data_IF_422868072305
#
_entry.id   IF_422868072305
#
_cell.length_a   1.000
_cell.length_b   1.000
_cell.length_c   1.000
_cell.angle_alpha   90.00
_cell.angle_beta   90.00
_cell.angle_gamma   90.00
#
_symmetry.space_group_name_H-M   'P 1'
#
loop_
_entity.id
_entity.type
_entity.pdbx_description
1 polymer ?
#
# COMPACT_ATOMS: atom_id res chain seq x y z
N UNK A 1 5.14 19.75 13.58
CA UNK A 1 6.19 18.10 13.44
C UNK A 1 6.30 17.49 12.04
N UNK A 2 7.28 16.38 11.29
CA UNK A 2 7.87 15.77 10.58
C UNK A 2 7.63 14.13 10.75
N UNK A 3 6.66 13.71 9.70
CA UNK A 3 6.59 12.41 9.86
C UNK A 3 6.84 11.53 8.21
N UNK A 4 7.15 10.43 8.45
CA UNK A 4 7.54 9.43 7.19
C UNK A 4 6.14 8.74 6.87
N UNK A 5 5.76 8.82 5.80
CA UNK A 5 4.41 7.83 5.33
C UNK A 5 5.25 6.67 4.51
N UNK A 6 5.39 5.88 4.83
CA UNK A 6 5.80 4.58 4.28
C UNK A 6 4.48 3.99 3.23
N UNK A 7 5.42 3.23 1.99
CA UNK A 7 4.66 2.55 0.63
C UNK A 7 4.38 1.09 1.56
N UNK A 8 3.10 -0.11 1.15
CA UNK A 8 3.40 -1.44 1.16
C UNK A 8 3.86 -1.65 -0.17
N UNK A 9 4.12 -3.24 0.14
CA UNK A 9 3.85 -4.07 -0.93
C UNK A 9 3.20 -5.29 -0.34
N UNK A 10 2.32 -5.72 -1.25
CA UNK A 10 2.13 -7.23 -0.76
C UNK A 10 2.85 -8.71 -1.53
N UNK A 11 3.53 -9.23 -0.46
CA UNK A 11 4.19 -10.15 -1.15
C UNK A 11 3.35 -11.67 -1.42
N UNK A 12 2.62 -11.74 -0.40
CA UNK A 12 0.65 -12.63 -1.05
C UNK A 12 -0.34 -11.43 -1.71
N UNK A 13 -1.31 -11.46 -2.04
CA UNK A 13 -2.58 -11.28 -2.22
C UNK A 13 -3.60 -12.20 -3.02
N UNK A 14 -3.97 -12.36 -1.99
CA UNK A 14 -5.20 -14.18 -2.76
C UNK A 14 -6.85 -13.48 -2.30
N UNK A 15 -7.54 -13.62 -3.46
CA UNK A 15 -9.01 -13.71 -3.34
C UNK A 15 -9.79 -14.77 -2.36
N UNK A 16 -10.21 -14.75 -1.35
CA UNK A 16 -10.66 -15.85 -0.71
C UNK A 16 -11.94 -16.48 -0.84
N UNK A 17 -12.76 -15.13 -1.00
CA UNK A 17 -13.93 -14.74 -0.90
C UNK A 17 -15.08 -14.03 -1.23
N UNK A 18 -15.86 -13.54 -0.61
CA UNK A 18 -16.78 -12.48 -0.67
C UNK A 18 -17.97 -12.43 0.31
N UNK A 19 -17.97 -11.44 1.54
CA UNK A 19 -18.69 -11.69 2.24
C UNK A 19 -20.79 -10.67 2.14
N UNK A 20 -21.24 -11.00 2.60
CA UNK A 20 -22.59 -11.00 2.54
C UNK A 20 -23.19 -9.34 2.03
N UNK A 21 -21.93 -8.56 2.72
CA UNK A 21 -21.62 -7.33 2.31
C UNK A 21 -21.42 -6.97 0.52
N UNK A 22 -20.75 -7.80 -0.09
CA UNK A 22 -19.95 -7.63 -1.07
C UNK A 22 -18.79 -7.20 -1.40
N UNK A 23 -18.18 -7.63 -0.16
CA UNK A 23 -16.67 -6.66 0.08
C UNK A 23 -15.78 -8.32 -0.16
N UNK A 24 -14.79 -8.42 -0.84
CA UNK A 24 -13.95 -9.54 -1.21
C UNK A 24 -13.16 -10.31 0.21
N UNK A 25 -13.16 -10.63 0.52
CA UNK A 25 -12.08 -11.74 1.57
C UNK A 25 -11.23 -12.06 1.16
N UNK A 26 -10.28 -11.72 1.83
CA UNK A 26 -8.66 -11.55 0.97
C UNK A 26 -7.94 -12.09 2.47
N UNK A 27 -6.65 -13.18 1.88
CA UNK A 27 -5.49 -13.17 2.52
C UNK A 27 -4.30 -12.43 1.69
N UNK A 28 -3.75 -11.67 2.73
CA UNK A 28 -2.41 -10.79 2.02
C UNK A 28 -1.47 -11.40 3.10
N UNK A 29 0.19 -11.09 2.48
CA UNK A 29 0.76 -10.81 3.46
C UNK A 29 1.57 -9.68 3.18
N UNK A 30 1.41 -8.55 3.78
CA UNK A 30 1.88 -7.10 3.71
C UNK A 30 3.32 -6.69 3.88
N UNK A 31 4.35 -6.07 3.46
CA UNK A 31 5.11 -5.19 4.12
C UNK A 31 5.53 -4.17 3.94
N UNK A 32 6.09 -3.39 4.90
CA UNK A 32 6.10 -1.85 4.42
C UNK A 32 7.84 -1.98 3.52
N UNK A 33 8.03 -1.16 2.78
CA UNK A 33 9.22 -0.57 2.00
C UNK A 33 9.99 0.86 2.55
N UNK A 34 10.90 1.11 2.66
CA UNK A 34 11.82 2.02 2.49
C UNK A 34 11.46 3.02 1.78
N UNK A 35 10.12 3.36 0.82
CA UNK A 35 10.00 4.79 0.22
C UNK A 35 8.94 5.38 0.73
N UNK A 36 8.99 6.15 1.04
CA UNK A 36 7.63 7.41 1.59
C UNK A 36 7.28 8.23 0.97
N UNK A 37 6.59 8.80 1.20
CA UNK A 37 5.98 10.40 1.59
C UNK A 37 6.53 11.04 3.01
N UNK A 38 6.79 12.21 2.65
CA UNK A 38 6.96 13.19 3.86
C UNK A 38 5.58 14.13 4.56
N UNK A 39 5.36 14.01 5.43
CA UNK A 39 4.06 14.78 5.68
C UNK A 39 4.52 15.91 6.59
N UNK A 40 4.19 17.25 7.08
CA UNK A 40 4.43 18.11 7.63
C UNK A 40 3.17 18.54 8.39
N UNK A 41 2.93 18.63 10.02
CA UNK A 41 1.88 18.96 10.19
C UNK A 41 2.32 20.45 11.81
N UNK A 42 1.36 21.37 11.16
CA UNK A 42 1.87 22.21 12.13
C UNK A 42 0.06 22.75 12.78
N UNK A 43 0.05 22.65 13.79
CA UNK A 43 -1.47 23.45 14.72
C UNK A 43 -1.21 25.00 14.02
N UNK A 44 -2.49 25.61 14.16
CA UNK A 44 -3.37 26.49 14.03
C UNK A 44 -3.82 27.23 14.61
N UNK A 45 -4.22 28.45 14.95
CA UNK A 45 -5.28 28.72 15.80
C UNK A 45 -6.37 29.33 15.11
N UNK A 46 -6.11 29.27 14.19
CA UNK A 46 -7.73 29.05 13.08
C UNK A 46 -8.38 28.18 13.51
N UNK A 47 -9.54 27.69 13.43
CA UNK A 47 -10.36 26.66 13.31
C UNK A 47 -10.49 25.93 11.76
N UNK A 48 -9.02 25.76 11.06
CA UNK A 48 -9.65 25.59 10.46
C UNK A 48 -8.61 24.38 9.46
N UNK A 49 -8.78 23.66 8.74
CA UNK A 49 -7.91 22.58 8.51
C UNK A 49 -7.12 22.51 7.34
N UNK A 50 -6.51 22.54 6.70
CA UNK A 50 -5.75 22.44 5.15
C UNK A 50 -4.83 21.44 5.21
N UNK A 51 -5.09 21.27 3.88
CA UNK A 51 -4.26 19.83 3.26
C UNK A 51 -3.73 20.57 2.15
N UNK A 52 -2.51 20.56 1.63
CA UNK A 52 -1.48 21.28 0.89
C UNK A 52 -0.78 19.47 -0.06
N UNK A 53 -1.42 19.69 -1.25
CA UNK A 53 -1.01 18.17 -1.97
C UNK A 53 -0.96 18.89 -3.17
N UNK A 54 -0.02 18.70 -3.89
CA UNK A 54 0.14 19.16 -5.57
C UNK A 54 -1.52 18.29 -6.28
N UNK A 55 -1.78 18.74 -7.44
CA UNK A 55 -2.89 18.14 -8.42
C UNK A 55 -4.15 17.22 -7.19
N UNK A 56 -4.18 17.46 -6.09
CA UNK A 56 -5.21 16.91 -5.41
C UNK A 56 -6.01 17.93 -5.22
N UNK A 57 -7.38 18.02 -4.93
CA UNK A 57 -8.35 18.79 -4.21
C UNK A 57 -8.51 18.27 -2.55
N UNK A 58 -8.53 19.42 -1.52
CA UNK A 58 -7.86 19.12 -0.54
C UNK A 58 -9.37 17.91 0.14
N UNK A 59 -10.82 18.24 -0.46
CA UNK A 59 -11.86 17.54 -0.30
C UNK A 59 -11.92 16.33 -0.39
N UNK A 60 -11.19 16.17 -1.84
CA UNK A 60 -11.08 14.21 -2.21
C UNK A 60 -9.78 13.97 -1.79
N UNK A 61 -9.22 14.77 -0.95
CA UNK A 61 -8.17 13.90 -0.02
C UNK A 61 -8.31 13.28 1.30
N UNK A 62 -8.06 11.95 1.13
CA UNK A 62 -8.29 11.17 2.13
C UNK A 62 -7.65 11.41 3.83
N UNK A 63 -6.61 12.45 3.80
CA UNK A 63 -5.70 13.18 4.55
C UNK A 63 -6.61 13.96 5.22
N UNK A 64 -7.54 14.99 4.27
CA UNK A 64 -8.21 15.89 5.02
C UNK A 64 -9.52 15.07 5.58
N UNK A 65 -10.01 14.28 5.29
CA UNK A 65 -11.30 13.67 5.62
C UNK A 65 -11.03 13.18 6.70
N UNK A 66 -10.15 12.61 7.11
CA UNK A 66 -9.36 11.88 8.51
C UNK A 66 -9.11 13.02 9.34
N UNK A 67 -8.55 14.28 9.08
CA UNK A 67 -8.21 15.25 9.67
C UNK A 67 -9.46 16.15 10.40
N UNK A 68 -10.50 16.20 9.59
CA UNK A 68 -11.88 16.79 9.77
C UNK A 68 -12.28 15.82 10.77
N UNK A 69 -12.70 14.17 10.20
CA UNK A 69 -13.38 13.61 11.38
C UNK A 69 -12.17 13.65 12.42
N UNK A 70 -11.38 13.43 12.91
CA UNK A 70 -10.98 13.02 14.39
C UNK A 70 -10.93 14.83 14.70
N UNK A 71 -10.48 15.82 14.29
CA UNK A 71 -11.19 17.40 14.92
C UNK A 71 -12.73 17.34 15.35
N UNK A 72 -13.35 16.90 15.03
CA UNK A 72 -15.08 16.69 15.23
C UNK A 72 -14.89 15.97 15.62
N UNK A 73 -14.77 14.60 16.20
CA UNK A 73 -14.84 13.53 16.75
C UNK A 73 -14.57 13.84 18.19
N UNK A 74 -13.05 14.18 18.31
CA UNK A 74 -12.74 14.74 19.88
C UNK A 74 -12.62 16.31 20.23
N UNK A 75 -13.32 17.66 19.65
CA UNK A 75 -13.68 18.59 19.71
C UNK A 75 -11.97 19.39 19.84
N UNK A 76 -11.57 18.88 19.11
CA UNK A 76 -9.87 19.35 18.67
C UNK A 76 -9.77 20.61 19.02
N UNK A 77 -8.83 21.61 19.80
CA UNK A 77 -8.73 23.49 19.78
C UNK A 77 -8.02 23.86 18.37
N UNK A 78 -8.23 24.81 17.66
CA UNK A 78 -7.77 25.38 17.14
C UNK A 78 -7.59 24.70 15.59
N UNK A 79 -6.97 25.03 14.54
CA UNK A 79 -6.74 24.04 12.89
C UNK A 79 -5.67 23.49 12.94
N UNK A 80 -5.43 22.93 11.91
CA UNK A 80 -4.20 22.21 11.07
C UNK A 80 -3.75 22.33 9.69
N UNK A 81 -3.03 23.14 9.53
CA UNK A 81 -1.75 23.11 8.36
C UNK A 81 -0.88 21.85 8.24
N UNK A 82 -1.40 21.04 6.83
CA UNK A 82 -0.94 19.44 6.65
C UNK A 82 -0.40 19.70 5.40
N UNK A 83 0.91 19.96 5.06
CA UNK A 83 1.96 19.94 3.55
C UNK A 83 2.20 18.17 3.75
N UNK A 84 1.75 18.15 2.47
CA UNK A 84 2.53 16.91 1.85
C UNK A 84 3.39 16.54 0.72
N UNK A 85 4.73 16.19 0.81
CA UNK A 85 5.60 16.13 -0.52
C UNK A 85 5.26 14.49 -0.49
N UNK A 86 4.61 14.51 -1.92
CA UNK A 86 4.56 13.31 -2.35
C UNK A 86 5.33 12.24 -3.29
N UNK A 87 5.87 11.08 -2.94
CA UNK A 87 6.80 10.67 -3.88
C UNK A 87 6.14 9.21 -4.22
N UNK A 88 5.99 8.48 -3.34
CA UNK A 88 4.59 7.32 -3.62
C UNK A 88 3.77 7.52 -4.78
N UNK A 89 3.59 6.78 -6.00
CA UNK A 89 2.76 7.05 -7.05
C UNK A 89 1.18 6.87 -6.62
N UNK A 90 0.66 7.79 -7.13
CA UNK A 90 -0.94 7.47 -7.27
C UNK A 90 -1.45 6.49 -7.55
N UNK A 91 -2.39 5.71 -7.09
CA UNK A 91 -3.18 4.71 -7.98
C UNK A 91 -1.79 3.66 -8.16
N UNK A 92 -0.70 3.18 -7.60
CA UNK A 92 0.22 2.48 -8.39
C UNK A 92 0.22 0.99 -7.22
N UNK A 93 -0.60 0.42 -6.61
CA UNK A 93 -0.84 -0.44 -6.13
C UNK A 93 0.13 -0.71 -4.66
N UNK A 94 0.14 0.80 -4.05
CA UNK A 94 1.75 0.90 -3.13
C UNK A 94 0.84 1.39 -1.29
N UNK A 95 -0.23 1.75 -1.63
CA UNK A 95 -1.64 2.07 -0.63
C UNK A 95 -1.15 3.92 -0.42
N UNK A 96 -0.01 4.15 -0.73
CA UNK A 96 0.29 5.80 -0.40
C UNK A 96 -0.90 6.51 0.06
N UNK A 97 -2.03 6.68 -0.41
CA UNK A 97 -2.96 7.69 0.21
C UNK A 97 -3.24 7.18 1.86
N UNK A 98 -3.17 5.58 1.61
CA UNK A 98 -3.76 4.72 2.88
C UNK A 98 -3.11 5.20 4.31
N UNK A 99 -1.07 5.45 3.65
CA UNK A 99 -0.23 5.41 4.32
C UNK A 99 -0.16 7.21 4.86
N UNK A 100 -0.88 7.66 4.04
CA UNK A 100 -0.35 9.42 4.64
C UNK A 100 -1.93 9.35 5.44
N UNK A 101 -3.04 8.98 5.38
CA UNK A 101 -3.98 8.67 6.64
C UNK A 101 -3.94 8.00 7.98
N UNK A 102 -3.52 7.12 7.78
CA UNK A 102 -2.85 6.25 8.38
C UNK A 102 -1.55 7.08 9.54
N UNK A 103 -0.77 7.65 8.95
CA UNK A 103 0.59 8.69 9.72
C UNK A 103 -0.20 10.00 10.27
N UNK A 104 -1.01 10.51 9.54
CA UNK A 104 -2.01 11.38 9.85
C UNK A 104 -3.09 11.28 11.84
N UNK A 105 -3.46 9.92 11.40
CA UNK A 105 -4.37 9.74 12.55
C UNK A 105 -2.96 9.38 13.84
N UNK A 106 -1.76 9.24 13.28
CA UNK A 106 -0.82 8.77 14.60
C UNK A 106 -0.22 10.31 15.06
N UNK A 107 -0.19 10.39 13.52
CA UNK A 107 0.36 12.72 14.28
C UNK A 107 -0.62 13.70 14.86
N UNK A 108 -1.92 13.42 14.87
CA UNK A 108 -2.73 13.93 15.46
C UNK A 108 -2.96 13.25 16.98
N UNK A 109 -3.20 11.95 16.99
CA UNK A 109 -2.90 11.58 18.08
C UNK A 109 -1.80 11.72 18.63
N UNK A 110 -0.66 11.95 18.26
CA UNK A 110 0.43 12.59 19.17
C UNK A 110 0.62 14.39 19.65
N UNK A 111 0.18 14.86 18.37
CA UNK A 111 -0.16 16.38 18.24
C UNK A 111 -0.89 16.91 19.80
N UNK A 112 -2.13 16.11 19.90
CA UNK A 112 -3.61 16.95 20.98
C UNK A 112 -3.32 15.80 21.99
N UNK A 113 -2.39 14.92 22.29
CA UNK A 113 -2.27 14.06 23.52
C UNK A 113 -3.24 13.61 23.53
N UNK A 114 -3.94 12.78 22.54
CA UNK A 114 -5.30 11.73 22.38
C UNK A 114 -5.07 10.63 23.31
N UNK A 115 -4.13 10.21 23.54
CA UNK A 115 -3.68 9.04 24.09
C UNK A 115 -4.30 7.42 23.59
N UNK A 116 -5.15 8.08 22.49
CA UNK A 116 -5.67 6.63 21.50
C UNK A 116 -4.83 5.25 21.46
N UNK A 117 -5.44 4.20 21.88
CA UNK A 117 -5.01 2.73 21.73
C UNK A 117 -4.88 2.24 20.21
N UNK A 118 -4.50 1.03 19.99
CA UNK A 118 -4.63 0.82 18.55
C UNK A 118 -6.06 0.50 17.76
N UNK A 119 -6.84 0.32 19.23
CA UNK A 119 -7.74 -0.83 18.51
C UNK A 119 -8.59 0.62 18.05
N UNK A 120 -8.92 1.72 18.95
CA UNK A 120 -9.80 2.92 18.71
C UNK A 120 -8.73 3.90 17.28
N UNK A 121 -7.36 3.34 17.19
CA UNK A 121 -7.02 4.36 15.89
C UNK A 121 -7.75 2.92 14.53
N UNK A 122 -7.72 2.02 14.67
CA UNK A 122 -8.22 1.04 13.51
C UNK A 122 -9.83 1.20 13.46
N UNK A 123 -10.30 1.38 14.91
CA UNK A 123 -12.17 1.95 14.39
C UNK A 123 -12.15 3.43 13.63
N UNK A 124 -11.10 4.31 13.83
CA UNK A 124 -11.18 5.59 13.11
C UNK A 124 -11.07 5.17 11.27
N UNK A 125 -9.54 4.43 11.62
CA UNK A 125 -9.22 3.79 9.82
C UNK A 125 -10.38 3.18 9.11
N UNK A 126 -10.88 2.05 10.09
CA UNK A 126 -12.27 1.41 8.93
C UNK A 126 -12.93 1.96 8.57
N UNK A 127 -13.67 3.23 8.88
CA UNK A 127 -14.51 4.06 8.43
C UNK A 127 -13.93 5.31 7.41
N UNK A 128 -12.38 4.38 6.58
CA UNK A 128 -12.26 5.74 5.58
C UNK A 128 -11.67 4.81 4.67
N UNK A 129 -11.19 2.89 5.18
CA UNK A 129 -10.36 2.26 4.11
C UNK A 129 -9.58 1.46 4.88
N UNK A 130 -9.52 -0.54 4.03
CA UNK A 130 -8.81 -1.38 5.08
C UNK A 130 -7.55 -1.45 4.92
N UNK A 131 -6.80 -0.40 3.52
CA UNK A 131 -5.43 -0.37 3.77
C UNK A 131 -5.04 0.44 5.13
N UNK A 132 -6.00 1.61 5.89
CA UNK A 132 -4.88 2.27 6.10
C UNK A 132 -5.28 1.49 7.63
N UNK A 133 -5.89 0.68 7.88
CA UNK A 133 -5.72 -0.21 9.23
C UNK A 133 -4.36 -0.86 9.40
N UNK A 134 -4.19 -1.48 7.93
CA UNK A 134 -2.39 -2.07 8.19
C UNK A 134 -1.54 -0.80 7.97
N UNK A 135 -1.75 0.07 7.58
CA UNK A 135 -0.67 1.04 7.52
C UNK A 135 -0.50 1.78 9.27
N UNK A 136 -1.45 1.42 9.89
CA UNK A 136 -1.10 1.94 11.30
C UNK A 136 0.32 1.70 11.69
N UNK A 137 0.12 0.17 11.28
CA UNK A 137 1.59 -0.74 12.15
C UNK A 137 2.70 -0.66 11.08
N UNK A 138 3.48 -1.21 11.85
CA UNK A 138 4.86 -1.31 11.56
C UNK A 138 5.78 -2.48 11.21
N UNK A 139 5.07 -3.06 11.27
CA UNK A 139 5.69 -4.80 10.95
C UNK A 139 5.11 -5.43 9.96
N UNK A 140 5.56 -6.31 8.96
CA UNK A 140 5.19 -7.28 8.09
C UNK A 140 3.83 -8.20 9.04
N UNK A 141 2.69 -8.72 8.15
CA UNK A 141 1.44 -8.93 8.45
C UNK A 141 1.07 -9.73 7.27
N UNK A 142 0.54 -11.17 8.31
CA UNK A 142 -0.31 -11.52 7.34
C UNK A 142 -1.83 -10.94 7.70
N UNK A 143 -2.54 -10.34 6.27
CA UNK A 143 -3.97 -9.62 6.98
C UNK A 143 -4.67 -10.55 5.93
N UNK A 144 -5.96 -10.15 6.76
CA UNK A 144 -7.05 -10.87 6.34
C UNK A 144 -8.38 -10.61 6.24
N UNK A 145 -9.44 -11.37 6.31
CA UNK A 145 -11.13 -10.70 6.06
C UNK A 145 -11.06 -9.82 4.89
N UNK A 146 -12.02 -8.48 5.05
CA UNK A 146 -11.81 -7.36 4.00
C UNK A 146 -10.59 -6.57 4.19
N UNK A 147 -9.67 -6.87 4.96
CA UNK A 147 -8.29 -5.85 5.14
C UNK A 147 -7.89 -6.08 6.69
N UNK A 148 -9.45 -6.08 7.53
CA UNK A 148 -9.11 -5.72 9.13
C UNK A 148 -8.65 -6.64 9.69
N UNK A 149 -8.19 -7.71 9.54
CA UNK A 149 -7.70 -8.77 10.86
C UNK A 149 -6.09 -8.66 10.23
N UNK A 150 -5.65 -8.12 11.30
CA UNK A 150 -4.01 -8.14 11.82
C UNK A 150 -3.15 -9.19 11.83
N UNK A 151 -2.46 -9.76 11.71
CA UNK A 151 -1.29 -10.97 12.32
C UNK A 151 -0.13 -10.23 12.18
N UNK A 152 0.85 -10.06 13.26
CA UNK A 152 2.24 -9.98 13.22
C UNK A 152 3.13 -11.16 11.97
N UNK A 153 3.47 -11.38 11.27
CA UNK A 153 4.05 -12.31 9.85
C UNK A 153 5.56 -12.13 10.23
N UNK A 154 6.40 -13.35 10.36
CA UNK A 154 7.56 -13.27 10.21
C UNK A 154 8.42 -13.31 8.47
N UNK A 155 9.05 -12.19 8.51
CA UNK A 155 9.62 -11.98 7.34
C UNK A 155 11.16 -12.33 7.93
N UNK A 156 12.28 -13.46 7.19
CA UNK A 156 13.66 -13.37 7.78
C UNK A 156 14.59 -12.75 7.74
N UNK A 157 14.32 -11.78 6.84
CA UNK A 157 15.66 -10.62 6.72
C UNK A 157 14.89 -9.70 5.80
N UNK A 158 16.26 -8.61 5.49
CA UNK A 158 15.70 -7.37 5.33
C UNK A 158 15.66 -7.58 3.55
N UNK A 159 14.97 -7.10 2.55
CA UNK A 159 14.94 -7.64 1.34
C UNK A 159 15.27 -6.14 0.53
N UNK A 160 16.35 -6.43 -0.20
CA UNK A 160 16.39 -5.58 -1.43
C UNK A 160 15.19 -5.36 -2.37
N UNK A 161 14.62 -4.66 -2.99
CA UNK A 161 13.68 -4.21 -3.73
C UNK A 161 13.96 -2.77 -4.88
N UNK A 162 13.58 -3.77 -5.77
CA UNK A 162 13.00 -2.53 -6.80
C UNK A 162 12.08 -2.35 -7.64
N UNK A 163 11.26 -1.01 -7.21
CA UNK A 163 10.13 -0.95 -7.84
C UNK A 163 10.03 -0.64 -9.72
N UNK A 164 9.21 -0.89 -9.99
CA UNK A 164 9.13 -0.49 -11.49
C UNK A 164 7.89 -0.27 -11.55
N UNK A 165 7.01 1.16 -11.77
CA UNK A 165 6.34 2.09 -12.11
C UNK A 165 5.93 2.62 -13.48
N UNK A 166 4.64 1.92 -14.31
CA UNK A 166 4.72 2.06 -15.49
C UNK A 166 3.71 3.39 -15.63
N UNK A 167 3.21 3.89 -14.88
CA UNK A 167 2.89 5.05 -14.94
C UNK A 167 1.15 5.00 -15.41
N UNK A 168 0.80 3.87 -14.87
CA UNK A 168 -0.65 3.33 -15.47
C UNK A 168 -1.63 3.58 -14.34
N UNK A 169 -2.63 4.33 -14.15
CA UNK A 169 -3.48 4.40 -13.09
C UNK A 169 -4.59 3.44 -13.11
N UNK A 170 -4.68 2.04 -12.40
CA UNK A 170 -5.66 1.35 -12.48
C UNK A 170 -6.94 1.78 -11.26
N UNK A 171 -7.84 1.17 -11.55
CA UNK A 171 -9.25 1.30 -10.74
C UNK A 171 -9.44 -0.06 -9.90
N UNK A 172 -8.77 0.06 -8.44
CA UNK A 172 -9.47 -0.93 -7.85
C UNK A 172 -10.32 -1.70 -7.90
N UNK A 173 -11.14 -1.27 -8.03
CA UNK A 173 -13.06 -1.75 -7.95
C UNK A 173 -13.29 -2.42 -9.46
N UNK A 174 -12.38 -2.05 -10.61
CA UNK A 174 -12.78 -2.67 -11.51
C UNK A 174 -11.91 -3.54 -12.02
N UNK A 175 -11.07 -4.27 -11.01
CA UNK A 175 -9.84 -5.38 -11.55
C UNK A 175 -10.94 -6.34 -10.28
N UNK A 176 -11.31 -6.15 -9.33
CA UNK A 176 -12.19 -6.97 -8.39
C UNK A 176 -13.81 -7.50 -8.80
N UNK A 177 -14.17 -6.52 -9.51
CA UNK A 177 -15.43 -6.59 -10.41
C UNK A 177 -15.36 -7.80 -11.71
N UNK A 178 -14.09 -7.50 -12.13
CA UNK A 178 -13.79 -8.56 -13.38
C UNK A 178 -13.28 -10.03 -12.72
N UNK A 179 -12.52 -9.66 -11.83
CA UNK A 179 -12.11 -11.14 -11.16
C UNK A 179 -13.26 -11.86 -10.78
N UNK A 180 -13.95 -11.51 -10.33
CA UNK A 180 -15.63 -12.30 -9.80
C UNK A 180 -15.91 -12.44 -11.31
N UNK A 181 -15.80 -12.35 -12.35
CA UNK A 181 -16.60 -12.45 -13.46
C UNK A 181 -15.93 -14.00 -13.88
N UNK A 182 -14.73 -13.80 -13.84
CA UNK A 182 -13.90 -14.87 -14.73
C UNK A 182 -13.23 -15.81 -13.41
N UNK A 183 -12.78 -15.70 -12.72
CA UNK A 183 -11.79 -16.60 -11.36
C UNK A 183 -12.85 -16.67 -10.37
N UNK A 184 -12.16 -18.11 -9.68
CA UNK A 184 -12.33 -18.76 -8.63
C UNK A 184 -12.09 -17.94 -7.50
N UNK A 185 -12.12 -18.52 -6.60
CA UNK A 185 -11.95 -18.32 -5.26
C UNK A 185 -10.98 -18.51 -4.85
N UNK A 186 -9.71 -18.49 -4.23
CA UNK A 186 -8.30 -19.09 -3.58
C UNK A 186 -8.67 -19.98 -2.42
N UNK A 187 -7.94 -20.78 -2.11
CA UNK A 187 -8.01 -21.44 -0.67
C UNK A 187 -7.30 -20.72 0.00
N UNK A 188 -7.31 -20.49 1.27
CA UNK A 188 -6.57 -19.68 2.05
C UNK A 188 -5.50 -20.96 2.83
N UNK A 189 -4.19 -20.29 2.96
CA UNK A 189 -3.33 -21.27 4.02
C UNK A 189 -3.22 -20.41 5.31
N UNK A 190 -2.72 -21.68 6.40
CA UNK A 190 -2.83 -21.67 7.81
C UNK A 190 -1.49 -20.88 7.70
N UNK A 191 -1.04 -19.71 8.88
CA UNK A 191 -0.23 -18.98 8.88
C UNK A 191 1.37 -19.41 8.68
N UNK A 192 1.03 -20.40 9.61
CA UNK A 192 1.83 -21.58 9.56
C UNK A 192 2.56 -22.20 8.32
N UNK A 193 1.81 -22.34 7.53
CA UNK A 193 2.04 -22.67 6.43
C UNK A 193 2.78 -22.03 5.67
N UNK A 194 2.35 -20.71 5.36
CA UNK A 194 2.56 -19.22 5.19
C UNK A 194 4.02 -19.05 5.37
N UNK A 195 4.32 -18.94 6.59
CA UNK A 195 5.70 -18.81 6.81
C UNK A 195 6.51 -19.73 7.15
N UNK A 196 6.50 -20.96 6.70
CA UNK A 196 7.53 -22.18 6.18
C UNK A 196 7.73 -21.79 4.31
N UNK A 197 6.70 -21.18 3.72
CA UNK A 197 7.23 -20.67 2.66
C UNK A 197 8.43 -20.29 2.15
N UNK A 198 9.52 -20.95 1.00
CA UNK A 198 10.20 -19.70 0.56
C UNK A 198 9.72 -18.44 -0.23
N UNK A 199 11.15 -17.05 -0.36
CA UNK A 199 10.28 -16.38 -0.82
C UNK A 199 9.31 -16.54 -1.90
N UNK A 200 9.94 -17.41 -2.76
CA UNK A 200 9.16 -17.74 -4.16
C UNK A 200 8.03 -18.16 -4.54
N UNK A 201 7.42 -19.11 -3.64
CA UNK A 201 6.64 -20.00 -3.56
C UNK A 201 5.48 -19.13 -2.98
N UNK A 202 5.50 -17.91 -1.98
CA UNK A 202 5.15 -16.89 -1.10
C UNK A 202 4.08 -15.55 -1.93
N UNK A 203 5.40 -15.42 -2.81
CA UNK A 203 4.79 -14.08 -4.38
C UNK A 203 3.89 -14.52 -5.23
N UNK A 204 2.31 -14.46 -4.82
CA UNK A 204 1.25 -14.71 -5.41
C UNK A 204 0.97 -13.64 -5.71
N UNK A 205 -0.10 -13.08 -6.47
CA UNK A 205 -1.02 -12.65 -6.37
C UNK A 205 -2.27 -12.53 -7.54
N UNK A 206 -3.44 -13.08 -7.02
CA UNK A 206 -4.48 -13.27 -7.85
C UNK A 206 -5.13 -12.47 -8.99
N UNK A 207 -5.02 -11.51 -8.70
CA UNK A 207 -5.12 -10.16 -9.43
C UNK A 207 -4.55 -9.66 -10.79
N UNK A 208 -3.27 -10.17 -10.60
CA UNK A 208 -2.48 -10.70 -11.76
C UNK A 208 -3.13 -10.64 -12.87
N UNK A 209 -3.74 -11.87 -13.42
CA UNK A 209 -4.55 -12.29 -14.46
C UNK A 209 -5.52 -11.29 -14.53
N UNK A 210 -6.47 -10.62 -14.25
CA UNK A 210 -7.07 -9.62 -14.60
C UNK A 210 -6.52 -8.35 -14.89
N UNK A 211 -5.81 -7.87 -14.46
CA UNK A 211 -4.92 -6.62 -14.92
C UNK A 211 -3.84 -6.99 -15.95
N UNK A 212 -3.44 -7.84 -16.26
CA UNK A 212 -2.56 -8.45 -17.30
C UNK A 212 -3.31 -8.71 -18.48
N UNK A 213 -4.35 -8.93 -18.24
CA UNK A 213 -5.25 -9.76 -19.46
C UNK A 213 -6.03 -7.90 -20.19
N UNK A 214 -5.95 -7.03 -18.91
CA UNK A 214 -6.61 -6.09 -19.53
C UNK A 214 -5.53 -4.53 -20.05
N UNK A 215 -4.51 -4.56 -19.34
CA UNK A 215 -2.94 -3.98 -19.56
C UNK A 215 -1.63 -4.65 -19.98
N UNK A 216 -1.79 -5.27 -21.25
CA UNK A 216 -0.75 -5.99 -21.89
C UNK A 216 0.59 -5.82 -21.56
N UNK A 217 0.65 -4.50 -21.66
CA UNK A 217 1.57 -3.70 -21.16
C UNK A 217 2.46 -3.87 -19.74
N UNK A 218 1.80 -4.02 -19.11
CA UNK A 218 2.58 -4.58 -17.43
C UNK A 218 3.06 -6.22 -17.77
N UNK A 219 2.04 -6.83 -18.31
CA UNK A 219 2.43 -8.57 -18.21
C UNK A 219 3.71 -8.03 -19.37
N UNK A 220 4.08 -7.72 -20.12
CA UNK A 220 5.38 -7.09 -21.15
C UNK A 220 6.53 -6.94 -20.48
N UNK A 221 6.05 -5.46 -19.30
CA UNK A 221 7.30 -5.84 -18.44
C UNK A 221 7.58 -6.55 -17.55
N UNK A 222 6.62 -7.37 -16.88
CA UNK A 222 7.25 -8.36 -15.66
C UNK A 222 7.88 -9.95 -16.82
N UNK A 223 7.63 -10.72 -18.03
CA UNK A 223 7.74 -11.07 -18.82
C UNK A 223 9.45 -10.26 -18.77
N UNK A 224 9.53 -8.98 -19.28
CA UNK A 224 10.90 -9.07 -19.56
C UNK A 224 11.72 -8.68 -18.42
N UNK A 225 11.52 -8.69 -17.54
CA UNK A 225 11.94 -8.86 -15.43
C UNK A 225 12.13 -10.02 -15.39
N UNK A 226 11.35 -11.18 -15.90
CA UNK A 226 11.67 -12.67 -15.40
C UNK A 226 13.04 -13.04 -15.86
N UNK A 227 13.21 -12.44 -17.18
CA UNK A 227 14.82 -12.91 -17.33
C UNK A 227 15.91 -12.69 -16.76
N UNK A 228 15.76 -11.72 -15.49
CA UNK A 228 16.96 -11.41 -15.07
C UNK A 228 16.59 -12.08 -13.76
N UNK A 229 14.75 -12.43 -12.90
CA UNK A 229 15.19 -12.63 -11.81
C UNK A 229 13.64 -12.93 -11.97
N UNK A 230 13.36 -14.45 -10.74
CA UNK A 230 12.34 -14.92 -10.59
C UNK A 230 11.40 -14.31 -9.57
N UNK A 231 11.88 -13.77 -8.74
CA UNK A 231 11.12 -12.78 -7.40
C UNK A 231 10.24 -12.07 -7.72
N UNK A 232 9.37 -11.58 -9.10
CA UNK A 232 8.73 -11.04 -9.49
C UNK A 232 7.29 -10.44 -9.19
N UNK A 233 6.71 -9.80 -8.54
CA UNK A 233 5.04 -9.66 -8.25
C UNK A 233 4.51 -8.37 -8.84
N UNK A 234 3.56 -7.82 -8.91
CA UNK A 234 2.90 -6.84 -8.99
C UNK A 234 2.43 -6.88 -7.48
N UNK A 235 2.09 -5.33 -7.11
CA UNK A 235 1.70 -4.83 -6.15
C UNK A 235 0.24 -4.73 -6.40
N UNK A 236 -0.67 -5.17 -4.87
CA UNK A 236 -2.07 -4.84 -4.75
C UNK A 236 -2.87 -5.00 -6.17
N UNK A 237 -3.23 -4.10 -6.64
CA UNK A 237 -4.20 -4.00 -8.24
C UNK A 237 -3.28 -3.84 -8.97
N UNK A 238 -2.17 -3.61 -9.02
CA UNK A 238 -1.23 -2.58 -10.15
C UNK A 238 -1.67 -1.10 -9.60
N UNK A 239 -0.61 -0.44 -10.98
CA UNK A 239 0.15 -0.58 -12.01
C UNK A 239 1.63 -1.40 -11.40
N UNK A 240 2.37 -1.32 -10.17
CA UNK A 240 3.29 -1.66 -10.49
C UNK A 240 4.04 -3.06 -9.94
N UNK A 241 4.93 -3.23 -10.86
CA UNK A 241 5.75 -4.06 -10.42
C UNK A 241 6.78 -3.92 -9.67
N UNK A 242 7.34 -5.06 -8.51
CA UNK A 242 8.76 -5.20 -8.20
C UNK A 242 9.08 -6.54 -7.92
N UNK A 243 10.40 -6.33 -7.60
CA UNK A 243 11.47 -7.18 -7.83
C UNK A 243 12.57 -7.54 -6.55
N UNK A 244 12.39 -8.82 -6.01
CA UNK A 244 13.15 -9.01 -4.70
C UNK A 244 14.35 -9.90 -5.16
N UNK A 245 15.82 -9.29 -5.12
CA UNK A 245 16.77 -9.99 -5.16
C UNK A 245 18.05 -9.19 -4.45
N UNK A 246 19.42 -10.03 -5.05
CA UNK A 246 20.83 -8.76 -4.61
C UNK A 246 20.81 -7.75 -5.23
N UNK A 247 21.26 -6.73 -5.18
CA UNK A 247 21.56 -5.82 -5.10
C UNK A 247 22.33 -5.24 -6.52
N UNK A 248 23.00 -6.49 -6.67
CA UNK A 248 24.00 -6.44 -7.64
C UNK A 248 22.66 -6.79 -9.21
N UNK A 249 21.87 -7.68 -8.98
CA UNK A 249 21.08 -8.23 -9.81
C UNK A 249 20.28 -6.99 -10.14
N UNK A 250 19.84 -6.39 -9.05
CA UNK A 250 18.39 -5.41 -9.37
C UNK A 250 18.98 -4.28 -9.83
N UNK A 251 20.49 -3.73 -9.60
CA UNK A 251 21.41 -2.88 -10.94
C UNK A 251 21.15 -3.21 -12.17
N UNK A 252 21.55 -4.39 -12.58
CA UNK A 252 21.65 -5.04 -13.36
C UNK A 252 19.72 -5.01 -14.41
N UNK A 253 18.73 -5.43 -13.73
CA UNK A 253 17.59 -4.91 -13.96
C UNK A 253 17.02 -3.61 -14.42
N UNK A 254 17.43 -2.45 -13.71
CA UNK A 254 17.27 -1.32 -13.40
C UNK A 254 17.94 -0.91 -14.55
N UNK A 255 19.08 -1.58 -15.07
CA UNK A 255 20.02 -0.32 -16.02
C UNK A 255 18.86 -0.97 -17.30
N UNK A 256 19.32 -2.44 -16.96
CA UNK A 256 18.61 -2.77 -18.63
C UNK A 256 17.41 -2.44 -18.90
N UNK A 257 16.27 -2.38 -18.22
CA UNK A 257 14.80 -2.38 -18.55
C UNK A 257 14.41 -0.57 -18.38
N UNK A 258 15.22 -0.28 -17.87
CA UNK A 258 15.39 1.58 -17.97
C UNK A 258 15.84 2.10 -19.45
N UNK A 259 16.57 1.04 -20.17
CA UNK A 259 16.67 1.57 -21.85
C UNK A 259 15.33 1.47 -22.36
N UNK A 260 14.89 0.49 -22.66
CA UNK A 260 13.55 -0.35 -22.84
C UNK A 260 12.41 0.95 -22.72
N UNK A 261 12.16 1.35 -21.25
CA UNK A 261 11.09 2.37 -20.48
C UNK A 261 11.65 2.68 -19.90
N UNK A 262 12.21 3.87 -20.80
CA UNK A 262 12.62 5.56 -19.92
C UNK A 262 11.80 6.43 -19.54
N UNK A 263 10.70 6.13 -19.67
CA UNK A 263 9.31 7.12 -19.06
C UNK A 263 8.86 6.26 -17.36
N UNK A 264 9.42 4.95 -17.23
CA UNK A 264 8.84 4.65 -16.05
C UNK A 264 10.02 5.03 -15.00
N UNK A 265 8.96 5.23 -13.88
CA UNK A 265 9.50 5.76 -12.74
C UNK A 265 10.24 3.90 -11.86
N UNK A 266 11.51 4.37 -11.44
CA UNK A 266 12.26 3.44 -10.92
C UNK A 266 12.72 3.38 -9.14
N UNK A 267 12.44 2.88 -7.89
CA UNK A 267 12.86 3.03 -6.86
C UNK A 267 13.63 1.99 -6.48
N UNK A 268 14.80 2.06 -6.08
CA UNK A 268 15.85 1.11 -5.46
C UNK A 268 15.46 1.27 -3.86
N UNK A 269 14.90 0.45 -2.97
CA UNK A 269 14.48 0.39 -1.79
C UNK A 269 14.92 -1.20 -0.88
N UNK A 270 14.61 -0.97 0.12
CA UNK A 270 14.60 -2.30 0.78
C UNK A 270 13.54 -2.48 1.72
N UNK A 271 13.01 -3.46 2.36
CA UNK A 271 11.92 -4.07 3.55
C UNK A 271 11.81 -3.02 4.37
N UNK A 272 11.36 -2.98 5.32
CA UNK A 272 11.60 -2.09 6.43
C UNK A 272 11.41 -3.24 8.15
#
# INVERSE_FOLDING_TARGET
MLEKSYAKINLRLKVVGINDDNYHLLQMVNTKINFYDVLKFKKTKEKIINVYMKDVKQEENLVYRVASYMFNKYSLPGGLDIKIKKNIMIGAGLAGGSANAATTINAINKLYNLNLNIDEKREIASGFGTDIIYCLDNYPALVEGIGEKIKPFNISTKQNILIINPNIIIATKDIYNQYDALYKYSEPLDKEVLESLDLKKLLENDLEQVVFAKYPQILNLKKQVLEYSSNVLMSGSGSTIYVIDELKTLKKIYKEIKKIYPEYKYVLTKTR
#
